data_IF_075073691176
#
_entry.id   IF_075073691176
#
_cell.length_a   1.000
_cell.length_b   1.000
_cell.length_c   1.000
_cell.angle_alpha   90.00
_cell.angle_beta   90.00
_cell.angle_gamma   90.00
#
_symmetry.space_group_name_H-M   'P 1'
#
loop_
_entity.id
_entity.type
_entity.pdbx_description
1 polymer ?
#
# COMPACT_ATOMS: atom_id res chain seq x y z
N UNK A 1 -15.30 13.99 -8.91
CA UNK A 1 -14.23 12.79 -8.87
C UNK A 1 -13.71 12.98 -7.25
N UNK A 2 -14.16 12.05 -6.28
CA UNK A 2 -13.29 12.19 -5.11
C UNK A 2 -11.48 11.63 -5.11
N UNK A 3 -10.77 12.42 -4.80
CA UNK A 3 -9.22 12.59 -4.61
C UNK A 3 -9.13 11.70 -3.56
N UNK A 4 -9.62 11.52 -2.94
CA UNK A 4 -9.37 10.37 -1.61
C UNK A 4 -9.98 8.96 -1.79
N UNK A 5 -9.66 8.02 -1.58
CA UNK A 5 -10.43 6.50 -1.74
C UNK A 5 -10.92 6.49 -0.79
N UNK A 6 -12.41 6.01 -0.26
CA UNK A 6 -13.29 5.70 0.98
C UNK A 6 -12.69 4.44 1.17
N UNK A 7 -12.36 4.32 3.08
CA UNK A 7 -12.18 3.31 3.13
C UNK A 7 -12.68 3.21 4.43
N UNK A 8 -12.48 2.02 5.46
CA UNK A 8 -12.90 1.99 6.68
C UNK A 8 -11.36 1.63 7.47
N UNK A 9 -10.67 1.58 6.88
CA UNK A 9 -9.02 1.25 7.37
C UNK A 9 -8.23 2.67 7.00
N UNK A 10 -7.61 3.07 8.15
CA UNK A 10 -7.26 5.04 7.48
C UNK A 10 -5.55 4.41 6.69
N UNK A 11 -5.14 3.54 6.78
CA UNK A 11 -4.00 3.13 6.13
C UNK A 11 -3.97 2.81 4.70
N UNK A 12 -5.23 1.98 4.17
CA UNK A 12 -5.22 1.50 2.92
C UNK A 12 -5.56 2.35 2.24
N UNK A 13 -6.50 3.43 3.23
CA UNK A 13 -6.98 5.02 2.71
C UNK A 13 -5.86 5.95 1.96
N UNK A 14 -4.89 6.22 2.52
CA UNK A 14 -3.56 6.49 2.51
C UNK A 14 -2.66 6.11 1.18
N UNK A 15 -2.64 5.12 1.54
CA UNK A 15 -2.25 4.16 0.60
C UNK A 15 -2.75 4.11 -0.95
N UNK A 16 -3.65 3.52 -1.07
CA UNK A 16 -4.60 3.97 -2.24
C UNK A 16 -4.80 4.91 -2.69
N UNK A 17 -4.82 6.32 -1.84
CA UNK A 17 -4.73 7.54 -2.32
C UNK A 17 -3.77 8.09 -3.11
N UNK A 18 -2.49 7.20 -2.27
CA UNK A 18 -1.15 8.01 -2.62
C UNK A 18 -0.90 7.21 -4.36
N UNK A 19 -1.20 6.13 -4.21
CA UNK A 19 -1.25 5.03 -5.70
C UNK A 19 -2.19 6.11 -6.75
N UNK A 20 -3.33 6.33 -6.24
CA UNK A 20 -4.29 7.36 -7.24
C UNK A 20 -3.82 8.51 -7.57
N UNK A 21 -3.15 9.03 -6.83
CA UNK A 21 -2.96 10.33 -7.41
C UNK A 21 -1.01 10.30 -8.31
N UNK A 22 -0.90 9.23 -8.38
CA UNK A 22 0.47 9.09 -9.34
C UNK A 22 -0.37 8.32 -10.40
N UNK A 23 -1.51 8.18 -10.57
CA UNK A 23 -1.96 7.25 -12.04
C UNK A 23 -1.69 5.64 -11.62
N UNK A 24 -1.13 4.92 -10.58
CA UNK A 24 -1.32 3.30 -10.68
C UNK A 24 -2.61 2.83 -9.63
N UNK A 25 -3.74 3.83 -9.47
CA UNK A 25 -4.90 2.95 -8.86
C UNK A 25 -6.16 4.03 -9.71
N UNK A 26 -6.87 3.52 -10.70
CA UNK A 26 -7.83 3.61 -11.69
C UNK A 26 -9.46 3.49 -11.08
N UNK A 27 -10.31 5.06 -11.39
CA UNK A 27 -11.19 5.23 -10.64
C UNK A 27 -11.91 4.44 -11.21
N UNK A 28 -12.90 3.32 -10.45
CA UNK A 28 -13.76 2.36 -11.61
C UNK A 28 -15.41 3.35 -12.05
N UNK A 29 -15.04 4.50 -12.01
CA UNK A 29 -16.27 5.26 -12.46
C UNK A 29 -15.36 5.84 -14.23
N UNK A 30 -14.18 5.97 -14.21
CA UNK A 30 -13.82 6.57 -15.52
C UNK A 30 -14.07 4.93 -16.85
N UNK A 31 -14.86 5.43 -17.69
CA UNK A 31 -14.54 4.38 -18.81
C UNK A 31 -13.98 5.13 -19.70
N UNK A 32 -13.98 4.63 -21.08
CA UNK A 32 -13.77 4.66 -22.30
C UNK A 32 -12.20 5.58 -22.42
N UNK A 33 -12.56 6.88 -23.38
CA UNK A 33 -11.27 8.28 -23.41
C UNK A 33 -10.78 8.40 -22.18
N UNK A 34 -11.10 8.42 -21.18
CA UNK A 34 -10.82 8.64 -19.56
C UNK A 34 -9.94 8.25 -18.76
N UNK A 35 -10.93 6.59 -19.28
CA UNK A 35 -9.44 5.51 -18.72
C UNK A 35 -8.53 5.57 -19.14
N UNK A 36 -8.09 5.89 -20.99
CA UNK A 36 -7.39 5.63 -21.69
C UNK A 36 -6.26 6.58 -21.71
N UNK A 37 -6.69 8.14 -20.72
CA UNK A 37 -5.99 9.61 -20.55
C UNK A 37 -5.45 8.86 -19.40
N UNK A 38 -6.40 8.53 -18.00
CA UNK A 38 -5.66 8.04 -16.50
C UNK A 38 -4.53 7.19 -16.84
N UNK A 39 -4.75 5.77 -17.95
CA UNK A 39 -3.54 4.94 -18.47
C UNK A 39 -2.51 5.81 -18.42
N UNK A 40 -2.28 6.72 -19.77
CA UNK A 40 -1.13 7.50 -19.95
C UNK A 40 -0.99 8.37 -19.33
N UNK A 41 -1.64 9.01 -18.51
CA UNK A 41 -0.94 9.74 -17.27
C UNK A 41 -0.13 8.44 -16.16
N UNK A 42 -0.84 7.51 -15.57
CA UNK A 42 0.27 7.18 -14.53
C UNK A 42 1.67 6.00 -15.76
N UNK A 43 1.36 5.71 -16.46
CA UNK A 43 2.44 5.70 -17.75
C UNK A 43 3.17 6.23 -17.93
N UNK A 44 2.93 7.81 -17.95
CA UNK A 44 3.64 9.33 -18.31
C UNK A 44 4.76 9.08 -16.55
N UNK A 45 3.65 8.74 -15.62
CA UNK A 45 4.53 8.91 -14.28
C UNK A 45 4.83 8.13 -14.10
N UNK A 46 5.19 6.62 -13.63
CA UNK A 46 5.84 5.87 -13.83
C UNK A 46 7.37 5.53 -14.95
N UNK A 47 7.07 6.67 -15.89
CA UNK A 47 8.62 6.85 -16.84
C UNK A 47 8.95 8.05 -16.11
N UNK A 48 8.42 8.96 -16.00
CA UNK A 48 9.68 10.09 -15.23
C UNK A 48 9.68 9.72 -13.80
N UNK A 49 8.78 8.98 -13.02
CA UNK A 49 10.01 8.79 -11.64
C UNK A 49 10.51 7.79 -11.47
N UNK A 50 10.95 6.63 -11.97
CA UNK A 50 11.09 5.51 -12.03
C UNK A 50 11.85 5.39 -13.51
N UNK A 51 11.34 5.29 -14.40
CA UNK A 51 11.76 4.40 -15.75
C UNK A 51 13.18 5.19 -16.63
N UNK A 52 12.63 6.51 -16.34
CA UNK A 52 14.34 7.63 -16.93
C UNK A 52 15.33 6.72 -15.64
N UNK A 53 15.34 6.41 -14.30
CA UNK A 53 16.59 6.40 -13.09
C UNK A 53 17.09 4.84 -13.64
N UNK A 54 16.26 3.99 -14.26
CA UNK A 54 16.23 2.35 -14.70
C UNK A 54 16.97 2.52 -16.05
N UNK A 55 16.67 2.91 -17.10
CA UNK A 55 17.48 3.47 -18.08
C UNK A 55 18.81 3.90 -18.29
N UNK A 56 18.78 5.31 -17.01
CA UNK A 56 20.12 6.15 -16.80
C UNK A 56 20.90 5.46 -16.18
N UNK A 57 20.75 4.35 -15.55
CA UNK A 57 21.58 3.64 -14.52
C UNK A 57 22.15 2.10 -15.03
N UNK A 58 21.15 2.17 -15.96
CA UNK A 58 21.84 1.02 -16.94
C UNK A 58 23.05 1.33 -18.18
N UNK A 59 22.84 2.61 -18.56
CA UNK A 59 23.38 2.83 -19.44
C UNK A 59 25.18 3.40 -18.75
N UNK A 60 24.97 4.04 -17.17
CA UNK A 60 26.20 4.14 -16.47
C UNK A 60 26.47 2.94 -15.96
N UNK A 61 25.95 2.23 -15.65
CA UNK A 61 27.22 0.71 -15.81
C UNK A 61 28.41 0.30 -17.20
N UNK A 62 27.65 0.84 -17.81
CA UNK A 62 28.29 0.50 -19.36
C UNK A 62 29.49 1.39 -19.31
N UNK A 63 29.08 2.86 -19.02
CA UNK A 63 30.27 3.95 -18.96
C UNK A 63 31.62 3.56 -17.72
N UNK A 64 30.91 3.16 -17.09
CA UNK A 64 31.95 3.02 -15.60
C UNK A 64 32.48 1.85 -15.62
N UNK A 65 32.31 1.28 -16.74
CA UNK A 65 33.14 -0.22 -16.83
C UNK A 65 34.43 -0.43 -16.43
N UNK A 66 34.63 -1.30 -15.70
CA UNK A 66 36.04 -1.49 -14.81
C UNK A 66 36.30 -0.48 -13.52
N UNK A 67 35.31 0.22 -13.06
CA UNK A 67 35.58 0.81 -11.91
C UNK A 67 34.63 -0.09 -10.70
N UNK A 68 34.99 -0.47 -10.61
CA UNK A 68 34.54 -1.96 -9.37
C UNK A 68 33.77 -1.50 -8.32
N UNK A 69 34.14 -0.39 -7.35
CA UNK A 69 33.66 0.17 -6.21
C UNK A 69 32.65 1.23 -6.58
N UNK A 70 32.69 1.59 -8.01
CA UNK A 70 31.70 2.50 -8.82
C UNK A 70 30.34 2.02 -8.88
N UNK A 71 30.96 0.86 -9.71
CA UNK A 71 30.07 0.01 -10.45
C UNK A 71 28.65 -0.99 -9.51
N UNK A 72 29.84 -1.18 -8.42
CA UNK A 72 29.33 -1.98 -6.98
C UNK A 72 27.67 -0.79 -6.45
N UNK A 73 28.23 0.35 -6.40
CA UNK A 73 27.39 1.37 -6.03
C UNK A 73 26.17 1.24 -6.94
N UNK A 74 26.46 1.72 -8.19
CA UNK A 74 25.25 1.98 -8.84
C UNK A 74 24.17 0.66 -9.24
N UNK A 75 24.43 -0.53 -9.75
CA UNK A 75 24.48 -1.62 -9.61
C UNK A 75 23.28 -2.11 -8.26
N UNK A 76 23.55 -1.64 -6.92
CA UNK A 76 22.73 -1.74 -5.99
C UNK A 76 21.67 -0.52 -5.97
N UNK A 77 21.75 0.51 -6.60
CA UNK A 77 20.55 1.51 -6.83
C UNK A 77 19.50 1.12 -7.67
N UNK A 78 20.30 0.16 -8.74
CA UNK A 78 19.60 -0.07 -10.35
C UNK A 78 18.67 -1.29 -9.32
N UNK A 79 19.41 -2.29 -8.87
CA UNK A 79 18.63 -3.38 -8.53
C UNK A 79 17.51 -2.88 -7.64
N UNK A 80 17.63 -1.75 -6.68
CA UNK A 80 16.66 -1.40 -5.62
C UNK A 80 15.49 -0.60 -6.74
N UNK A 81 15.77 -0.06 -7.57
CA UNK A 81 14.77 0.89 -9.21
C UNK A 81 13.74 -0.41 -9.34
N UNK A 82 14.76 -1.62 -9.91
CA UNK A 82 14.20 -2.69 -10.25
C UNK A 82 13.48 -3.40 -9.79
N UNK A 83 13.56 -3.62 -7.90
CA UNK A 83 12.29 -4.22 -7.13
C UNK A 83 10.78 -2.86 -7.24
N UNK A 84 11.31 -1.86 -7.35
CA UNK A 84 10.48 -0.69 -6.96
C UNK A 84 9.39 -0.84 -8.13
N UNK A 85 10.28 -1.39 -9.41
CA UNK A 85 8.95 -1.39 -10.74
C UNK A 85 8.81 -2.72 -10.96
N UNK A 86 9.17 -3.71 -10.43
CA UNK A 86 8.74 -5.19 -10.07
C UNK A 86 7.31 -4.92 -8.65
N UNK A 87 7.49 -4.13 -8.36
CA UNK A 87 6.03 -4.10 -7.18
C UNK A 87 5.45 -3.00 -7.59
N UNK A 88 5.45 -2.39 -8.43
CA UNK A 88 4.47 -1.15 -9.08
C UNK A 88 3.84 -1.97 -10.94
N UNK A 89 4.48 -2.93 -11.46
CA UNK A 89 3.97 -3.68 -12.48
C UNK A 89 2.82 -5.06 -11.89
N UNK A 90 3.37 -5.33 -10.38
CA UNK A 90 2.77 -6.45 -9.94
C UNK A 90 1.45 -5.58 -9.33
N UNK A 91 0.75 -4.68 -8.70
CA UNK A 91 0.05 -3.97 -8.31
C UNK A 91 -0.78 -3.59 -9.42
N UNK A 92 -0.56 -2.92 -10.53
CA UNK A 92 -1.45 -2.88 -11.57
C UNK A 92 -1.73 -3.75 -12.17
N UNK A 93 -0.66 -4.85 -12.63
CA UNK A 93 -1.50 -6.91 -13.23
C UNK A 93 -2.63 -7.34 -12.38
N UNK A 94 -2.31 -7.08 -10.75
CA UNK A 94 -3.21 -7.92 -9.72
C UNK A 94 -4.32 -6.52 -9.39
N UNK A 95 -4.14 -5.31 -10.10
CA UNK A 95 -5.61 -4.15 -9.43
C UNK A 95 -6.70 -4.58 -9.21
N UNK A 96 -7.26 -5.51 -10.27
CA UNK A 96 -8.74 -5.91 -10.06
C UNK A 96 -8.93 -7.41 -8.78
N UNK A 97 -7.90 -7.62 -8.56
CA UNK A 97 -7.76 -8.66 -7.32
C UNK A 97 -7.81 -8.10 -5.97
N UNK A 98 -6.78 -7.18 -6.45
CA UNK A 98 -6.50 -6.23 -4.76
C UNK A 98 -7.57 -5.86 -5.15
N UNK A 99 -8.47 -5.01 -5.76
CA UNK A 99 -9.63 -4.05 -5.75
C UNK A 99 -10.73 -4.62 -4.81
N UNK A 100 -10.84 -6.01 -4.96
CA UNK A 100 -11.65 -7.03 -4.89
C UNK A 100 -11.44 -7.36 -3.70
N UNK A 101 -10.59 -7.67 -2.82
CA UNK A 101 -9.97 -7.81 -1.74
C UNK A 101 -10.52 -6.75 -0.89
N UNK A 102 -10.08 -5.61 -1.58
CA UNK A 102 -10.28 -4.14 -0.44
C UNK A 102 -11.46 -4.36 -0.04
N UNK A 103 -12.24 -4.25 -1.33
CA UNK A 103 -14.19 -3.63 -1.06
C UNK A 103 -14.51 -4.80 -0.13
N UNK A 104 -14.10 -6.02 -0.60
CA UNK A 104 -15.06 -7.64 0.31
C UNK A 104 -14.80 -7.35 2.09
N UNK A 105 -13.30 -6.84 2.18
CA UNK A 105 -12.59 -6.32 3.17
C UNK A 105 -13.63 -5.09 3.92
N UNK A 106 -13.70 -4.47 3.12
CA UNK A 106 -14.29 -2.87 3.70
C UNK A 106 -15.51 -3.22 4.12
N UNK A 107 -16.67 -3.96 3.60
CA UNK A 107 -17.59 -4.44 3.59
C UNK A 107 -18.06 -5.18 4.82
N UNK A 108 -17.20 -6.48 4.82
CA UNK A 108 -16.93 -6.89 6.77
C UNK A 108 -16.67 -6.21 7.57
N UNK A 109 -16.05 -4.79 7.55
CA UNK A 109 -15.57 -4.22 8.57
C UNK A 109 -16.41 -3.15 9.11
N UNK A 110 -17.49 -2.35 7.67
CA UNK A 110 -18.73 -1.94 8.07
C UNK A 110 -19.70 -2.11 8.50
N UNK A 111 -19.86 -3.52 8.21
CA UNK A 111 -20.68 -4.34 9.26
C UNK A 111 -20.73 -4.83 10.46
N UNK A 112 -19.64 -4.48 10.94
CA UNK A 112 -18.86 -4.96 12.73
C UNK A 112 -19.15 -3.65 13.27
N UNK A 113 -20.10 -3.37 13.37
CA UNK A 113 -20.89 -2.19 14.55
C UNK A 113 -21.23 -1.89 15.67
N UNK A 114 -21.32 -2.64 16.25
CA UNK A 114 -21.37 -3.50 17.43
C UNK A 114 -20.38 -3.57 18.58
N UNK A 115 -20.73 -3.29 20.19
CA UNK A 115 -19.84 -3.85 20.98
C UNK A 115 -18.18 -4.58 20.83
N UNK A 116 -18.10 -5.17 21.14
CA UNK A 116 -17.11 -6.36 21.17
C UNK A 116 -16.26 -6.41 19.78
N UNK A 117 -17.07 -6.58 18.64
CA UNK A 117 -16.47 -6.51 17.11
C UNK A 117 -15.97 -5.16 16.58
N UNK A 118 -16.70 -4.01 17.12
CA UNK A 118 -16.43 -2.70 17.03
C UNK A 118 -14.88 -2.70 17.08
N UNK A 119 -14.46 -3.49 18.92
CA UNK A 119 -13.15 -2.93 19.37
C UNK A 119 -12.14 -4.08 18.58
N UNK A 120 -12.65 -5.26 18.15
CA UNK A 120 -11.61 -5.47 17.62
C UNK A 120 -11.23 -4.81 16.04
N UNK A 121 -12.41 -4.31 15.24
CA UNK A 121 -11.91 -3.64 14.71
C UNK A 121 -10.84 -2.20 14.26
N UNK A 122 -11.37 -1.70 15.75
CA UNK A 122 -10.51 -0.33 16.32
C UNK A 122 -9.20 -0.89 16.64
N UNK A 123 -8.92 -1.90 17.30
CA UNK A 123 -7.49 -2.47 17.41
C UNK A 123 -6.37 -2.37 16.63
N UNK A 124 -7.21 -3.70 15.34
CA UNK A 124 -6.08 -4.04 14.31
C UNK A 124 -5.98 -2.56 13.31
N UNK A 125 -7.18 -1.26 12.97
CA UNK A 125 -6.92 -0.34 12.47
C UNK A 125 -5.92 0.27 13.45
N UNK A 126 -5.64 0.59 14.55
CA UNK A 126 -4.96 1.47 15.41
C UNK A 126 -3.73 0.62 15.30
N UNK A 127 -3.18 -1.12 14.78
CA UNK A 127 -1.99 -1.66 14.78
C UNK A 127 -1.65 -1.34 13.11
N UNK A 128 -2.32 -1.14 12.14
CA UNK A 128 -1.73 -0.88 11.22
C UNK A 128 -1.28 0.68 11.19
N UNK A 129 -2.11 1.78 11.75
CA UNK A 129 -1.97 3.01 11.46
C UNK A 129 -0.58 3.08 12.58
N UNK A 130 -0.20 2.64 13.61
CA UNK A 130 0.86 2.96 14.32
C UNK A 130 2.01 2.20 13.18
N UNK A 131 1.66 1.11 12.47
CA UNK A 131 2.65 0.80 11.59
C UNK A 131 3.03 1.83 10.09
N UNK A 132 2.02 2.16 9.76
CA UNK A 132 2.05 3.41 9.41
C UNK A 132 2.86 4.91 9.34
N UNK A 133 1.98 5.13 10.77
CA UNK A 133 2.97 6.28 11.51
C UNK A 133 4.48 6.03 11.35
N UNK A 134 5.34 5.03 11.80
CA UNK A 134 6.58 4.89 12.08
C UNK A 134 7.14 4.61 11.10
N UNK A 135 6.88 3.66 9.86
CA UNK A 135 7.51 3.48 8.14
C UNK A 135 7.44 5.16 7.58
N UNK A 136 6.17 5.65 7.94
CA UNK A 136 6.12 7.28 7.79
C UNK A 136 7.18 8.60 7.88
N UNK A 137 7.70 8.01 9.37
CA UNK A 137 8.63 8.96 10.05
C UNK A 137 9.42 8.61 9.91
N UNK A 138 10.37 6.93 10.25
CA UNK A 138 11.76 6.98 9.63
C UNK A 138 11.81 7.66 7.68
N UNK A 139 10.94 7.52 7.30
CA UNK A 139 11.35 7.63 6.08
C UNK A 139 11.75 9.00 6.11
N UNK A 140 11.02 9.91 6.28
CA UNK A 140 10.82 11.23 6.44
C UNK A 140 12.48 11.79 7.02
N UNK A 141 12.60 11.50 8.38
CA UNK A 141 13.50 11.55 8.84
C UNK A 141 15.05 10.86 8.16
N UNK A 142 14.74 9.94 7.46
CA UNK A 142 15.87 9.44 6.42
C UNK A 142 16.29 10.02 5.32
N UNK A 143 15.27 10.78 4.40
CA UNK A 143 15.22 11.23 3.64
C UNK A 143 15.70 12.74 3.86
N UNK A 144 15.18 13.51 4.92
CA UNK A 144 15.47 14.67 5.25
C UNK A 144 16.73 14.72 6.07
N UNK A 145 17.41 13.95 6.62
CA UNK A 145 18.89 13.52 6.76
C UNK A 145 19.94 13.40 5.49
N UNK A 146 19.29 12.03 4.58
CA UNK A 146 20.05 12.62 3.41
C UNK A 146 19.98 13.64 2.60
N UNK A 147 19.34 14.37 2.43
CA UNK A 147 18.81 15.75 2.13
C UNK A 147 20.09 16.91 2.63
N UNK A 148 20.05 16.84 3.73
CA UNK A 148 21.02 17.47 4.40
C UNK A 148 21.99 17.57 4.88
N UNK A 149 22.85 16.16 4.38
CA UNK A 149 23.62 15.73 4.62
C UNK A 149 24.88 15.77 3.06
N UNK A 150 23.88 16.04 1.99
CA UNK A 150 24.53 16.60 0.73
C UNK A 150 25.72 17.90 0.94
N UNK A 151 26.88 17.46 0.94
CA UNK A 151 28.40 18.42 0.95
C UNK A 151 28.21 19.93 0.28
N UNK A 152 27.66 20.95 0.56
CA UNK A 152 27.54 22.20 0.09
C UNK A 152 28.19 22.40 -1.51
N UNK A 153 27.70 22.68 -2.45
CA UNK A 153 28.07 22.62 -3.88
C UNK A 153 27.96 20.92 -4.48
N UNK A 154 27.70 20.06 -3.75
CA UNK A 154 27.45 18.97 -4.65
C UNK A 154 25.83 18.12 -4.33
N UNK A 155 25.42 17.86 -5.16
CA UNK A 155 23.99 17.25 -5.23
C UNK A 155 24.01 15.89 -4.54
N UNK A 156 22.37 16.11 -3.71
CA UNK A 156 22.29 14.99 -2.88
C UNK A 156 22.62 13.17 -3.45
N UNK A 157 21.92 13.43 -4.96
CA UNK A 157 22.48 12.00 -5.55
C UNK A 157 23.29 12.76 -6.84
N UNK A 158 24.86 11.34 -6.68
CA UNK A 158 25.30 11.79 -8.31
C UNK A 158 24.39 11.19 -9.01
N UNK A 159 24.53 12.30 -10.60
CA UNK A 159 23.76 11.92 -11.54
C UNK A 159 23.98 13.12 -12.05
N UNK A 160 24.32 12.46 -13.54
CA UNK A 160 24.84 12.88 -14.84
C UNK A 160 23.50 14.14 -15.33
N UNK A 161 23.88 15.40 -15.63
CA UNK A 161 22.71 16.32 -16.33
C UNK A 161 23.60 16.58 -17.50
N UNK A 162 22.74 17.28 -18.72
CA UNK A 162 23.33 17.90 -19.88
C UNK A 162 23.17 19.79 -19.93
N UNK A 163 23.50 19.82 -18.44
CA UNK A 163 23.65 21.00 -18.01
C UNK A 163 24.63 21.25 -17.19
N UNK A 164 25.59 22.53 -16.55
CA UNK A 164 26.08 22.54 -15.60
C UNK A 164 25.62 23.21 -14.52
N UNK A 165 25.53 21.96 -13.32
CA UNK A 165 24.54 21.43 -12.24
C UNK A 165 25.61 22.20 -11.62
N UNK A 166 26.55 22.90 -11.61
CA UNK A 166 27.32 23.60 -10.06
C UNK A 166 27.17 24.83 -10.10
N UNK A 167 26.55 25.38 -10.85
CA UNK A 167 26.00 26.96 -10.89
C UNK A 167 24.63 27.37 -10.41
N UNK A 168 24.39 28.26 -10.00
CA UNK A 168 22.97 28.77 -10.32
C UNK A 168 22.72 29.68 -11.36
N UNK A 169 21.19 29.69 -11.04
CA UNK A 169 20.70 28.92 -10.52
C UNK A 169 19.85 27.33 -10.92
N UNK A 170 20.98 26.63 -11.56
CA UNK A 170 20.76 25.17 -11.87
C UNK A 170 20.95 24.54 -10.77
N UNK A 171 21.70 24.48 -9.72
CA UNK A 171 22.33 23.59 -8.70
C UNK A 171 20.76 23.45 -7.81
N UNK A 172 20.31 24.84 -7.60
CA UNK A 172 19.41 24.86 -6.71
C UNK A 172 18.34 24.27 -7.25
N UNK A 173 17.79 24.41 -8.64
CA UNK A 173 16.55 24.01 -9.23
C UNK A 173 17.06 22.34 -9.11
N UNK A 174 17.90 21.69 -9.82
CA UNK A 174 18.56 20.05 -9.36
C UNK A 174 17.75 19.79 -8.09
N UNK A 175 18.90 20.31 -7.13
CA UNK A 175 19.04 19.51 -5.82
C UNK A 175 17.20 19.83 -5.50
N UNK A 176 16.57 21.07 -5.41
CA UNK A 176 14.92 20.90 -4.91
C UNK A 176 14.25 19.40 -5.57
N UNK A 177 14.93 19.39 -6.76
CA UNK A 177 13.64 18.06 -7.63
C UNK A 177 14.04 17.21 -7.54
N UNK A 178 15.55 16.49 -6.89
CA UNK A 178 16.21 15.64 -6.78
C UNK A 178 15.56 15.35 -5.37
N UNK A 179 15.39 16.39 -4.55
CA UNK A 179 14.72 15.78 -2.76
C UNK A 179 13.13 15.61 -2.87
N UNK A 180 12.36 16.66 -3.79
CA UNK A 180 11.18 16.15 -3.91
C UNK A 180 11.24 14.72 -4.91
N UNK A 181 11.72 14.28 -6.01
CA UNK A 181 11.63 12.93 -6.21
C UNK A 181 11.84 11.75 -5.56
N UNK A 182 13.31 12.46 -4.91
CA UNK A 182 13.24 10.89 -3.78
C UNK A 182 12.35 11.09 -2.84
N UNK A 183 11.50 12.03 -1.87
CA UNK A 183 10.25 12.01 -1.56
C UNK A 183 9.34 11.23 -1.91
N UNK A 184 8.71 11.79 -3.12
CA UNK A 184 7.96 10.90 -3.86
C UNK A 184 8.02 9.47 -3.96
N UNK A 185 9.27 9.36 -4.16
CA UNK A 185 9.55 7.82 -4.56
C UNK A 185 9.10 6.82 -3.52
N UNK A 186 9.68 7.71 -2.65
CA UNK A 186 10.39 7.15 -0.84
C UNK A 186 8.43 6.81 -0.30
N UNK A 187 7.93 7.87 -0.37
CA UNK A 187 6.63 7.50 -0.08
C UNK A 187 5.72 6.35 -0.40
N UNK A 188 5.43 6.71 -2.14
CA UNK A 188 5.23 5.26 -2.84
C UNK A 188 5.91 4.49 -2.24
N UNK A 189 7.02 4.02 -2.43
CA UNK A 189 7.11 3.18 -1.28
C UNK A 189 6.25 2.58 -0.03
N UNK A 190 6.78 3.30 0.53
CA UNK A 190 5.97 3.61 1.42
C UNK A 190 4.48 2.85 1.53
N UNK A 191 3.62 3.51 0.81
CA UNK A 191 2.07 3.65 0.04
C UNK A 191 2.25 2.21 -0.06
N UNK A 192 3.02 1.14 -0.84
CA UNK A 192 2.75 -0.32 -1.69
C UNK A 192 3.03 -0.96 -0.57
N UNK A 193 3.92 -0.75 0.39
CA UNK A 193 4.49 -1.74 1.82
C UNK A 193 3.02 -2.11 2.31
N UNK A 194 2.51 -0.52 3.00
CA UNK A 194 1.46 -0.55 3.96
C UNK A 194 0.11 -0.89 3.46
N UNK A 195 0.34 -0.53 1.94
CA UNK A 195 -0.79 -1.48 1.06
C UNK A 195 -1.30 -2.90 1.46
N UNK A 196 -0.15 -3.91 1.00
CA UNK A 196 -0.10 -5.40 1.70
C UNK A 196 -0.27 -5.56 2.82
N UNK A 197 0.34 -5.03 3.91
CA UNK A 197 0.22 -5.16 5.35
C UNK A 197 -0.95 -5.11 5.96
N UNK A 198 -1.87 -3.77 5.47
CA UNK A 198 -3.23 -3.39 5.72
C UNK A 198 -4.09 -4.63 5.24
N UNK A 199 -4.04 -5.05 4.21
CA UNK A 199 -4.31 -6.41 3.16
C UNK A 199 -4.39 -7.29 4.01
N UNK A 200 -3.01 -7.46 4.82
CA UNK A 200 -3.18 -8.68 5.93
C UNK A 200 -3.56 -8.58 7.13
N UNK A 201 -3.52 -7.30 7.62
CA UNK A 201 -4.35 -7.06 8.85
C UNK A 201 -5.79 -7.00 8.69
N UNK A 202 -6.57 -7.09 7.86
CA UNK A 202 -7.43 -7.27 7.52
C UNK A 202 -8.05 -8.47 7.15
N UNK A 203 -7.10 -9.38 6.58
CA UNK A 203 -7.47 -10.68 6.91
C UNK A 203 -7.46 -11.08 8.36
N UNK A 204 -6.67 -10.78 8.85
CA UNK A 204 -5.96 -11.04 10.59
C UNK A 204 -7.27 -10.62 11.18
N UNK A 205 -7.89 -9.41 11.03
CA UNK A 205 -9.13 -8.69 11.42
C UNK A 205 -10.02 -9.48 11.15
N UNK A 206 -10.48 -9.87 10.03
CA UNK A 206 -11.87 -10.74 9.27
C UNK A 206 -11.44 -12.82 10.38
N UNK A 207 -10.70 -13.20 10.42
CA UNK A 207 -10.52 -13.81 11.51
C UNK A 207 -10.53 -14.17 12.58
N UNK A 208 -10.20 -12.88 13.07
CA UNK A 208 -10.93 -12.33 14.84
C UNK A 208 -12.03 -12.22 15.00
N UNK A 209 -12.84 -11.50 14.13
CA UNK A 209 -14.46 -11.31 13.87
C UNK A 209 -14.87 -12.57 13.93
N UNK A 210 -14.76 -13.57 12.55
CA UNK A 210 -14.72 -15.04 12.85
C UNK A 210 -14.78 -15.67 14.22
N UNK A 211 -13.49 -15.53 14.95
CA UNK A 211 -13.73 -16.13 15.97
C UNK A 211 -14.33 -15.55 17.46
N UNK A 212 -14.51 -14.65 17.22
CA UNK A 212 -15.98 -13.52 17.72
C UNK A 212 -17.04 -14.76 17.85
N UNK A 213 -17.41 -14.62 16.47
CA UNK A 213 -18.82 -15.06 16.60
C UNK A 213 -19.02 -16.52 16.52
N UNK A 214 -17.57 -17.16 16.55
CA UNK A 214 -17.84 -18.59 16.86
C UNK A 214 -17.80 -18.65 18.41
N UNK A 215 -17.13 -18.14 19.39
CA UNK A 215 -17.65 -17.52 20.91
C UNK A 215 -18.57 -17.43 21.50
N UNK A 216 -19.06 -16.42 20.50
CA UNK A 216 -20.83 -15.73 20.70
C UNK A 216 -22.15 -17.34 20.09
N UNK A 217 -21.69 -18.09 19.21
CA UNK A 217 -22.71 -19.25 18.66
C UNK A 217 -24.14 -19.13 19.58
N UNK A 218 -23.19 -20.04 20.44
CA UNK A 218 -24.61 -20.25 21.76
C UNK A 218 -25.21 -18.82 22.30
N UNK A 219 -24.80 -17.80 22.04
CA UNK A 219 -25.25 -16.34 23.22
C UNK A 219 -26.74 -16.53 22.79
N UNK A 220 -27.27 -16.23 24.01
CA UNK A 220 -28.79 -16.08 24.09
C UNK A 220 -29.69 -17.03 23.70
N UNK A 221 -28.73 -18.57 23.55
CA UNK A 221 -29.51 -19.68 23.87
C UNK A 221 -29.31 -20.42 24.74
N UNK A 222 -30.90 -20.71 25.38
CA UNK A 222 -30.78 -21.29 26.68
C UNK A 222 -31.09 -22.92 26.77
N UNK A 223 -30.49 -23.47 27.54
CA UNK A 223 -30.31 -25.01 27.41
C UNK A 223 -31.36 -25.29 28.04
N UNK A 224 -32.46 -26.37 28.07
CA UNK A 224 -33.40 -26.76 28.88
C UNK A 224 -32.77 -27.83 29.98
N UNK A 225 -33.81 -28.44 30.66
CA UNK A 225 -33.67 -28.76 32.34
C UNK A 225 -32.78 -30.32 31.81
N UNK A 226 -32.68 -30.62 30.15
CA UNK A 226 -32.03 -31.94 29.99
C UNK A 226 -30.66 -31.56 29.23
N UNK A 227 -30.24 -30.14 29.37
CA UNK A 227 -29.14 -29.68 28.48
C UNK A 227 -29.26 -29.93 26.76
N UNK A 228 -30.19 -29.97 26.26
CA UNK A 228 -30.69 -29.98 25.11
C UNK A 228 -31.52 -28.61 24.50
N UNK A 229 -31.35 -28.29 23.41
CA UNK A 229 -31.69 -27.25 22.78
C UNK A 229 -32.97 -27.61 22.11
N UNK A 230 -33.84 -26.37 22.35
CA UNK A 230 -35.29 -26.54 21.20
C UNK A 230 -35.33 -26.45 20.05
N UNK A 231 -35.85 -27.29 19.62
CA UNK A 231 -35.97 -27.34 17.71
C UNK A 231 -35.56 -25.67 17.37
N UNK A 232 -36.17 -25.28 17.54
CA UNK A 232 -36.31 -23.73 17.07
C UNK A 232 -34.79 -23.24 17.32
N UNK A 233 -33.71 -23.21 18.18
CA UNK A 233 -32.73 -22.64 19.16
C UNK A 233 -31.69 -23.65 17.82
N UNK A 234 -32.25 -24.75 17.91
CA UNK A 234 -30.71 -25.55 17.00
C UNK A 234 -31.05 -24.98 15.36
N UNK A 235 -32.20 -24.53 14.89
CA UNK A 235 -32.42 -23.90 13.90
C UNK A 235 -31.66 -23.13 13.36
N UNK A 236 -31.16 -21.87 14.91
CA UNK A 236 -31.23 -20.65 14.82
C UNK A 236 -29.44 -21.15 14.94
N UNK A 237 -29.31 -22.06 15.73
CA UNK A 237 -27.49 -22.09 15.78
C UNK A 237 -27.14 -23.09 14.45
N UNK A 238 -27.65 -23.56 13.83
CA UNK A 238 -27.27 -24.16 12.48
C UNK A 238 -26.97 -22.74 11.58
N UNK A 239 -27.97 -21.83 11.24
CA UNK A 239 -27.65 -20.86 10.76
C UNK A 239 -26.79 -20.21 10.86
N UNK A 240 -26.22 -19.77 12.47
CA UNK A 240 -25.25 -18.75 12.81
C UNK A 240 -23.62 -20.17 12.32
N UNK A 241 -23.51 -21.25 12.37
CA UNK A 241 -22.23 -22.32 12.44
C UNK A 241 -22.14 -21.84 10.96
N UNK A 242 -23.50 -21.61 9.63
CA UNK A 242 -23.48 -21.94 8.20
C UNK A 242 -23.17 -20.74 7.69
N UNK A 243 -23.35 -19.41 8.48
CA UNK A 243 -22.89 -17.94 8.61
C UNK A 243 -21.22 -17.82 8.54
N UNK A 244 -20.51 -18.82 9.68
CA UNK A 244 -19.28 -18.83 9.96
C UNK A 244 -18.27 -19.61 9.27
N UNK A 245 -19.12 -20.74 8.93
CA UNK A 245 -18.51 -21.84 8.21
C UNK A 245 -18.32 -20.31 6.33
N UNK A 246 -18.87 -20.05 5.66
CA UNK A 246 -19.08 -19.03 4.51
C UNK A 246 -18.18 -18.05 4.76
N UNK A 247 -18.30 -17.15 6.08
CA UNK A 247 -17.59 -15.71 6.53
C UNK A 247 -16.01 -17.03 6.29
N UNK A 248 -15.98 -17.81 6.75
CA UNK A 248 -14.25 -18.48 6.69
C UNK A 248 -13.94 -18.93 5.51
N UNK A 249 -14.50 -19.36 4.73
CA UNK A 249 -14.32 -19.73 3.25
C UNK A 249 -13.82 -18.54 2.81
N UNK A 250 -14.98 -17.08 2.86
CA UNK A 250 -14.88 -15.92 1.77
C UNK A 250 -13.88 -15.32 2.66
N UNK A 251 -12.97 -15.84 3.31
CA UNK A 251 -11.52 -15.10 3.97
C UNK A 251 -10.57 -15.65 3.33
N UNK A 252 -10.59 -16.72 3.24
CA UNK A 252 -9.38 -18.14 2.50
C UNK A 252 -8.95 -17.49 0.86
N UNK A 253 -10.57 -17.87 0.59
CA UNK A 253 -11.08 -17.94 -1.13
C UNK A 253 -10.65 -16.06 -1.85
N UNK A 254 -10.24 -15.66 -0.88
CA UNK A 254 -10.07 -13.47 -1.13
C UNK A 254 -8.69 -13.76 -1.23
#
# INVERSE_FOLDING_TARGET
>A
MKIFVDNSNASLRVALTALRLVGFWAPEDLKGRNKTIYNAYGALSFMLLLGTYLIAQWVDLFVIWGNIPLMTATAFLLFTNLAQAAKFINIAIREKKIRALVDSADAVLRSAKMGEARAIVKSCDQETRRQLVAFFTLTLVTITGFATSAERGNLPLRAWYPYDTTKSPAYELTYAHQVYALFVAAFLNVAKDTLVTSLLAQCHCRLKLLGLSLRTLCRDLTVNGMSLLTPEQEVVLKARIRSCVHHHQTALEA
#
